data_IF_919336438506
#
_entry.id   IF_919336438506
#
_cell.length_a   1.000
_cell.length_b   1.000
_cell.length_c   1.000
_cell.angle_alpha   90.00
_cell.angle_beta   90.00
_cell.angle_gamma   90.00
#
_symmetry.space_group_name_H-M   'P 1'
#
loop_
_entity.id
_entity.type
_entity.pdbx_description
1 polymer ?
#
# COMPACT_ATOMS: atom_id res chain seq x y z
N UNK A 1 1.01 6.98 7.48
CA UNK A 1 1.01 6.12 5.98
C UNK A 1 0.15 5.19 6.21
N UNK A 2 -0.45 4.59 4.92
CA UNK A 2 -1.69 3.98 4.72
C UNK A 2 -0.73 2.43 3.95
N UNK A 3 -1.49 1.23 4.08
CA UNK A 3 -0.90 0.00 3.08
C UNK A 3 -2.04 -0.01 2.61
N UNK A 4 -2.74 -0.23 1.33
CA UNK A 4 -3.85 -0.89 0.57
C UNK A 4 -3.91 -2.37 0.36
N UNK A 5 -4.58 -2.80 0.78
CA UNK A 5 -4.40 -4.39 0.28
C UNK A 5 -5.78 -4.60 -0.90
N UNK A 6 -6.69 -4.05 -0.74
CA UNK A 6 -7.62 -3.73 -2.08
C UNK A 6 -8.28 -2.62 -2.91
N UNK A 7 -9.02 -2.38 -3.56
CA UNK A 7 -9.19 -1.26 -4.09
C UNK A 7 -10.70 -1.44 -3.75
N UNK A 8 -11.57 -2.09 -3.97
CA UNK A 8 -13.21 -2.52 -4.31
C UNK A 8 -13.66 -3.72 -3.20
N UNK A 9 -13.97 -2.80 -2.21
CA UNK A 9 -13.68 -1.76 -1.44
C UNK A 9 -12.20 -1.29 -0.83
N UNK A 10 -11.56 -0.35 -0.23
CA UNK A 10 -10.52 -0.62 -0.03
C UNK A 10 -10.79 -1.28 1.39
N UNK A 11 -9.11 -1.63 1.56
CA UNK A 11 -8.38 -2.34 2.20
C UNK A 11 -7.53 -2.11 3.43
N UNK A 12 -7.65 -1.73 4.52
CA UNK A 12 -6.08 -1.03 5.18
C UNK A 12 -5.74 -2.55 5.80
N UNK A 13 -4.09 -2.82 5.50
CA UNK A 13 -3.45 -4.04 6.00
C UNK A 13 -3.66 -3.72 7.48
N UNK A 14 -3.67 -4.64 7.96
CA UNK A 14 -3.85 -5.76 9.85
C UNK A 14 -2.36 -5.99 9.71
N UNK A 15 -2.79 -7.21 10.91
CA UNK A 15 -1.91 -8.04 11.18
C UNK A 15 -0.09 -7.68 11.26
N UNK A 16 0.69 -8.03 10.63
CA UNK A 16 1.91 -7.91 10.67
C UNK A 16 2.25 -6.41 10.08
N UNK A 17 0.84 -6.47 9.12
CA UNK A 17 1.64 -4.62 8.29
C UNK A 17 1.73 -3.24 9.14
N UNK A 18 1.42 -3.24 10.28
CA UNK A 18 1.32 -2.38 11.46
C UNK A 18 2.96 -1.93 11.60
N UNK A 19 3.54 -3.32 12.15
CA UNK A 19 4.72 -3.40 12.48
C UNK A 19 5.84 -3.55 11.27
N UNK A 20 5.55 -3.63 9.87
CA UNK A 20 6.59 -3.47 9.21
C UNK A 20 6.45 -1.84 8.97
N UNK A 21 5.73 -0.83 8.72
CA UNK A 21 5.60 0.46 8.81
C UNK A 21 6.46 1.01 9.14
N UNK A 22 6.17 0.27 10.95
CA UNK A 22 6.71 1.06 12.03
C UNK A 22 8.51 0.74 11.97
N UNK A 23 8.87 -0.40 11.51
CA UNK A 23 10.09 -0.95 11.28
C UNK A 23 11.06 -0.23 10.23
N UNK A 24 9.83 0.03 9.01
CA UNK A 24 10.77 0.46 7.99
C UNK A 24 10.87 2.51 8.18
N UNK A 25 10.28 2.81 9.70
CA UNK A 25 10.59 3.82 10.49
C UNK A 25 9.32 5.03 9.69
N UNK A 26 8.23 3.98 9.63
CA UNK A 26 7.05 5.36 9.25
C UNK A 26 5.99 5.18 10.64
N UNK A 27 4.80 5.97 10.55
CA UNK A 27 3.74 5.88 11.24
C UNK A 27 2.78 5.57 10.56
N UNK A 28 1.90 4.24 11.03
CA UNK A 28 0.74 3.43 10.51
C UNK A 28 -0.32 4.46 10.97
N UNK A 29 -1.25 4.35 10.11
CA UNK A 29 -2.83 5.25 10.08
C UNK A 29 -4.08 4.36 10.35
N UNK A 30 -3.72 2.76 9.71
CA UNK A 30 -4.58 1.60 9.58
C UNK A 30 -5.37 1.20 11.10
N UNK A 31 -5.48 -0.21 10.75
CA UNK A 31 -5.26 -1.12 12.09
C UNK A 31 -4.15 -1.09 13.00
N UNK A 32 -4.38 -1.53 14.33
CA UNK A 32 -3.05 -1.94 15.37
C UNK A 32 -2.62 -3.05 14.64
N UNK A 33 -1.26 -3.24 15.59
CA UNK A 33 -0.37 -4.41 15.48
C UNK A 33 -1.05 -5.76 16.34
N UNK A 34 -1.26 -6.55 15.36
CA UNK A 34 -2.04 -7.89 15.27
C UNK A 34 -3.41 -8.02 15.03
N UNK A 35 -3.95 -6.46 14.51
CA UNK A 35 -5.30 -6.20 14.36
C UNK A 35 -5.75 -6.73 12.81
N UNK A 36 -6.88 -7.48 12.50
CA UNK A 36 -6.92 -7.56 11.17
C UNK A 36 -7.27 -6.92 10.12
N UNK A 37 -7.07 -6.86 9.30
CA UNK A 37 -7.54 -5.80 8.20
C UNK A 37 -8.57 -5.64 7.90
N UNK A 38 -8.65 -4.30 7.58
CA UNK A 38 -10.28 -3.42 7.87
C UNK A 38 -10.36 -3.23 6.55
N UNK A 39 -11.69 -3.10 5.90
CA UNK A 39 -12.85 -2.31 5.05
C UNK A 39 -12.80 -1.15 5.82
N UNK A 40 -12.64 -0.29 4.71
CA UNK A 40 -12.67 0.99 4.80
C UNK A 40 -14.41 1.33 3.71
N UNK A 41 -14.47 2.45 3.55
CA UNK A 41 -15.07 3.34 2.29
C UNK A 41 -13.97 4.39 2.25
N UNK A 42 -13.98 4.80 0.71
CA UNK A 42 -13.16 5.41 0.60
C UNK A 42 -12.98 7.01 0.89
N UNK A 43 -14.09 7.35 1.71
CA UNK A 43 -14.39 8.95 2.18
C UNK A 43 -13.99 8.05 3.72
N UNK A 44 -13.24 7.36 4.28
CA UNK A 44 -12.85 7.25 5.41
C UNK A 44 -11.66 6.89 5.74
N UNK A 45 -11.08 6.95 4.59
CA UNK A 45 -9.68 6.47 4.01
C UNK A 45 -8.78 7.81 5.17
N UNK A 46 -7.78 7.14 5.95
CA UNK A 46 -6.98 8.25 6.64
C UNK A 46 -6.07 8.90 5.69
N UNK A 47 -6.05 10.53 6.46
CA UNK A 47 -5.10 11.34 6.07
C UNK A 47 -3.95 11.46 5.91
N UNK A 48 -3.23 10.12 5.07
CA UNK A 48 -1.76 9.71 4.80
C UNK A 48 -1.33 10.90 3.76
N UNK A 49 0.27 11.28 3.98
CA UNK A 49 1.01 11.60 2.75
C UNK A 49 1.39 10.42 2.22
N UNK A 50 1.81 9.41 2.53
CA UNK A 50 2.14 8.39 1.56
C UNK A 50 1.40 6.97 1.69
N UNK A 51 1.07 6.33 0.89
CA UNK A 51 0.37 5.23 0.39
C UNK A 51 0.83 3.82 -0.72
N UNK A 52 0.38 3.04 0.32
CA UNK A 52 1.33 1.71 -0.67
C UNK A 52 -0.08 0.96 -1.05
N UNK A 53 0.35 0.58 -2.56
CA UNK A 53 -0.93 -0.22 -2.61
C UNK A 53 -0.19 -1.96 -2.91
N UNK A 54 -0.51 -2.87 -2.05
CA UNK A 54 0.14 -4.12 -1.96
C UNK A 54 -1.17 -5.38 -2.75
N UNK A 55 -1.65 -5.73 -3.45
CA UNK A 55 -2.59 -6.24 -3.71
C UNK A 55 -2.38 -7.88 -3.64
N UNK A 56 -3.37 -8.60 -2.83
CA UNK A 56 -2.67 -10.34 -2.47
C UNK A 56 -2.74 -11.11 -2.82
N UNK A 57 -2.53 -11.66 -3.54
CA UNK A 57 -1.73 -12.46 -5.28
C UNK A 57 -1.58 -11.61 -6.01
N UNK A 58 -1.45 -10.44 -6.27
CA UNK A 58 -0.79 -9.96 -7.34
C UNK A 58 0.43 -9.45 -7.01
N UNK A 59 1.50 -9.61 -8.21
CA UNK A 59 3.00 -9.19 -8.46
C UNK A 59 2.49 -7.67 -9.30
N UNK A 60 3.77 -6.97 -9.64
CA UNK A 60 3.60 -5.61 -9.83
C UNK A 60 3.02 -5.30 -10.85
N UNK A 61 3.30 -5.68 -11.82
CA UNK A 61 2.58 -5.92 -13.34
C UNK A 61 0.70 -5.75 -13.50
N UNK A 62 0.18 -7.09 -12.61
CA UNK A 62 -1.23 -7.45 -12.19
C UNK A 62 -1.37 -6.51 -11.17
N UNK A 63 -0.81 -5.60 -10.32
CA UNK A 63 -1.02 -4.73 -9.55
C UNK A 63 -1.64 -3.37 -10.78
N UNK A 64 -0.73 -2.82 -11.39
CA UNK A 64 -0.57 -2.41 -12.38
C UNK A 64 -1.42 -1.86 -12.76
N UNK A 65 -2.16 -2.75 -13.65
CA UNK A 65 -3.66 -3.32 -14.49
C UNK A 65 -4.80 -3.06 -13.80
N UNK A 66 -4.48 -3.49 -12.09
CA UNK A 66 -5.53 -3.08 -11.49
C UNK A 66 -5.60 -1.97 -10.99
N UNK A 67 -4.94 -0.89 -10.86
CA UNK A 67 -4.65 0.65 -10.85
C UNK A 67 -5.38 1.21 -11.81
N UNK A 68 -5.15 0.89 -13.16
CA UNK A 68 -5.05 1.49 -14.78
C UNK A 68 -7.00 1.48 -14.58
N UNK A 69 -7.28 -0.18 -14.55
CA UNK A 69 -8.51 -0.35 -14.60
C UNK A 69 -9.73 0.54 -13.17
N UNK A 70 -8.72 0.50 -12.39
CA UNK A 70 -9.54 1.05 -11.44
C UNK A 70 -9.76 2.90 -11.47
N UNK A 71 -8.81 3.54 -12.12
CA UNK A 71 -8.79 4.66 -12.28
C UNK A 71 -9.30 4.96 -14.31
N UNK A 72 -9.49 4.14 -14.97
CA UNK A 72 -10.06 4.37 -16.39
C UNK A 72 -11.68 4.53 -15.75
N UNK A 73 -12.18 3.57 -15.14
CA UNK A 73 -13.76 3.61 -14.76
C UNK A 73 -14.37 5.07 -13.31
N UNK A 74 -13.70 5.64 -13.46
CA UNK A 74 -13.41 7.15 -12.77
C UNK A 74 -13.54 6.58 -11.11
N UNK A 75 -12.45 5.95 -10.23
CA UNK A 75 -12.73 4.62 -9.35
C UNK A 75 -12.14 5.84 -8.56
N UNK A 76 -12.12 6.16 -7.43
CA UNK A 76 -11.77 7.03 -6.04
C UNK A 76 -10.54 6.91 -5.31
N UNK A 77 -8.80 5.86 -6.22
CA UNK A 77 -7.85 6.28 -5.62
C UNK A 77 -7.23 7.85 -6.30
N UNK A 78 -8.12 8.06 -7.59
CA UNK A 78 -7.24 9.28 -8.09
C UNK A 78 -7.56 10.48 -7.42
N UNK A 79 -8.54 10.69 -7.02
CA UNK A 79 -8.85 11.46 -5.83
C UNK A 79 -8.19 11.43 -4.50
N UNK A 80 -8.29 10.17 -4.25
CA UNK A 80 -7.89 9.85 -2.98
C UNK A 80 -5.92 10.62 -2.79
N UNK A 81 -5.48 9.84 -4.18
CA UNK A 81 -3.93 10.40 -3.99
C UNK A 81 -3.54 11.43 -4.08
N UNK A 82 -4.49 12.81 -4.16
CA UNK A 82 -4.49 13.67 -4.67
C UNK A 82 -3.31 14.66 -3.49
N UNK A 83 -2.15 15.04 -4.02
CA UNK A 83 -1.34 16.00 -3.04
C UNK A 83 -1.01 14.66 -1.60
N UNK A 84 -0.45 13.27 -2.66
CA UNK A 84 -0.13 12.34 -1.64
C UNK A 84 0.96 11.17 -2.56
N UNK A 85 1.64 11.11 -2.35
CA UNK A 85 2.92 9.60 -2.63
C UNK A 85 2.37 8.46 -2.96
N UNK A 86 1.71 7.74 -3.96
CA UNK A 86 1.10 6.79 -4.64
C UNK A 86 2.37 5.79 -4.57
N UNK A 87 2.86 4.48 -4.33
CA UNK A 87 3.77 3.41 -4.78
C UNK A 87 2.71 2.02 -4.73
N UNK A 88 3.05 1.57 -5.96
CA UNK A 88 2.47 -0.11 -5.89
C UNK A 88 3.75 -0.59 -5.71
N UNK A 89 3.10 -1.68 -5.42
CA UNK A 89 4.36 -3.13 -4.67
C UNK A 89 3.99 -4.15 -5.03
N UNK A 90 4.70 -5.06 -5.39
CA UNK A 90 4.73 -6.34 -5.44
C UNK A 90 4.07 -6.66 -3.90
N UNK A 91 2.87 -8.07 -3.81
CA UNK A 91 2.27 -7.97 -3.02
C UNK A 91 2.94 -9.22 -1.80
N UNK A 92 4.29 -9.77 -2.81
CA UNK A 92 4.65 -11.20 -1.88
C UNK A 92 5.25 -11.08 -0.87
N UNK A 93 5.75 -10.03 -0.13
CA UNK A 93 6.60 -9.76 1.14
C UNK A 93 5.01 -9.27 2.06
N UNK A 94 3.58 -8.52 1.82
CA UNK A 94 2.68 -8.24 2.38
C UNK A 94 1.48 -9.27 2.67
N UNK A 95 1.75 -10.59 2.11
CA UNK A 95 0.43 -11.47 1.61
C UNK A 95 0.69 -12.61 2.99
N UNK A 96 1.85 -13.03 3.29
CA UNK A 96 1.92 -14.00 4.56
C UNK A 96 3.54 -13.85 5.06
N UNK A 97 4.03 -14.60 6.67
CA UNK A 97 4.97 -14.45 7.29
C UNK A 97 5.38 -15.43 6.80
N UNK A 98 6.53 -15.13 5.62
CA UNK A 98 7.44 -15.73 5.35
C UNK A 98 8.99 -14.84 5.77
N UNK A 99 10.30 -15.55 5.31
CA UNK A 99 11.42 -14.69 5.51
C UNK A 99 11.27 -13.20 4.40
N UNK A 100 10.42 -13.30 3.45
CA UNK A 100 10.08 -11.94 2.42
C UNK A 100 9.96 -10.73 3.50
N UNK A 101 9.15 -10.99 4.77
CA UNK A 101 8.52 -9.65 5.41
C UNK A 101 9.81 -8.89 5.89
N UNK A 102 10.66 -9.47 5.90
CA UNK A 102 12.24 -8.88 6.28
C UNK A 102 12.67 -7.51 5.14
N UNK A 103 12.39 -8.13 3.73
CA UNK A 103 12.48 -7.74 2.62
C UNK A 103 11.25 -6.57 2.27
N UNK A 104 10.45 -7.01 2.70
CA UNK A 104 9.08 -6.17 2.65
C UNK A 104 9.38 -4.83 3.61
N UNK A 105 9.99 -4.77 4.58
CA UNK A 105 10.23 -3.50 5.69
C UNK A 105 11.31 -2.73 4.73
N UNK A 106 12.91 -3.72 4.44
CA UNK A 106 13.63 -3.06 3.52
C UNK A 106 13.24 -2.23 2.14
N UNK A 107 12.37 -2.62 1.84
CA UNK A 107 11.91 -2.23 0.72
C UNK A 107 10.83 -0.93 1.02
N UNK A 108 9.57 -0.46 2.25
CA UNK A 108 9.21 0.03 2.75
C UNK A 108 9.54 1.62 3.13
N UNK A 109 11.31 0.96 3.84
CA UNK A 109 12.34 1.78 4.62
C UNK A 109 12.64 2.37 3.42
N UNK A 110 13.22 2.02 2.20
CA UNK A 110 14.03 2.71 1.43
C UNK A 110 13.19 3.55 0.59
N UNK A 111 11.55 3.14 0.13
CA UNK A 111 10.48 4.41 -0.21
C UNK A 111 11.00 5.48 0.64
N UNK A 112 10.38 5.19 2.00
CA UNK A 112 10.29 6.57 2.51
C UNK A 112 10.98 7.10 2.75
N UNK A 113 12.54 7.08 2.37
CA UNK A 113 13.79 7.80 1.91
C UNK A 113 13.77 8.50 0.88
N UNK A 114 12.82 8.03 -0.42
CA UNK A 114 12.73 8.59 -1.37
C UNK A 114 13.74 7.75 -2.62
N UNK A 115 14.14 6.89 -2.13
CA UNK A 115 14.94 6.08 -3.12
C UNK A 115 14.28 5.38 -4.26
N UNK A 116 14.55 4.71 -5.53
CA UNK A 116 13.93 4.48 -6.44
C UNK A 116 14.53 3.22 -6.41
N UNK A 117 13.04 2.07 -6.59
CA UNK A 117 13.97 0.82 -6.61
C UNK A 117 12.97 -0.54 -7.40
N UNK A 118 13.18 -1.42 -7.66
CA UNK A 118 12.34 -2.32 -8.76
C UNK A 118 11.83 -2.45 -8.60
N UNK A 119 11.05 -3.17 -7.43
CA UNK A 119 9.96 -4.02 -6.67
C UNK A 119 8.91 -3.21 -6.21
N UNK A 120 8.76 -1.51 -7.17
CA UNK A 120 7.70 -0.66 -6.64
C UNK A 120 7.76 0.10 -7.99
N UNK A 121 6.46 0.59 -8.52
CA UNK A 121 6.28 1.59 -9.34
C UNK A 121 5.39 3.04 -8.50
N UNK A 122 6.11 4.49 -8.65
CA UNK A 122 5.40 5.48 -8.11
C UNK A 122 4.36 6.07 -9.19
N UNK A 123 3.32 5.72 -8.67
CA UNK A 123 1.87 6.28 -9.14
C UNK A 123 2.02 7.97 -9.52
N UNK A 124 2.29 7.87 -10.88
CA UNK A 124 2.22 9.77 -11.19
C UNK A 124 0.62 9.77 -11.51
N UNK A 125 0.16 10.12 -10.80
CA UNK A 125 -1.39 10.91 -11.33
C UNK A 125 -1.36 11.53 -12.31
N UNK A 126 -2.33 12.21 -13.29
CA UNK A 126 -2.38 12.62 -14.23
C UNK A 126 -2.60 14.10 -13.12
#
# INVERSE_FOLDING_TARGET
>A
RVVLEWLGPPYLGGHWVPEMVALAGGAYLGPGPGEASRRASPEDLPQAQVVFLAFCGYGLEAAREAVEAHLARGGWLGEYLKGKRGYLLDAAPFQALTPLVVEGVGLLARLLRGERVLEALELSLP
#
